data_IF_485579131564
#
_entry.id   IF_485579131564
#
_cell.length_a   1.000
_cell.length_b   1.000
_cell.length_c   1.000
_cell.angle_alpha   90.00
_cell.angle_beta   90.00
_cell.angle_gamma   90.00
#
_symmetry.space_group_name_H-M   'P 1'
#
loop_
_entity.id
_entity.type
_entity.pdbx_description
1 polymer ?
#
# COMPACT_ATOMS: atom_id res chain seq x y z
N UNK A 1 -18.83 3.64 -4.71
CA UNK A 1 -18.25 2.84 -4.12
C UNK A 1 -17.65 1.70 -3.76
N UNK A 2 -16.73 1.07 -4.71
CA UNK A 2 -16.12 -0.46 -4.49
C UNK A 2 -16.82 -0.94 -3.24
N UNK A 3 -17.50 -2.27 -3.22
CA UNK A 3 -17.54 -3.52 -1.98
C UNK A 3 -16.39 -4.20 -1.67
N UNK A 4 -15.69 -4.34 -0.88
CA UNK A 4 -14.07 -5.69 -0.64
C UNK A 4 -14.34 -5.88 0.47
N UNK A 5 -12.96 -6.53 0.73
CA UNK A 5 -12.41 -6.23 2.47
C UNK A 5 -11.35 -5.49 2.49
N UNK A 6 -11.40 -5.30 3.60
CA UNK A 6 -10.61 -4.05 4.05
C UNK A 6 -9.24 -4.37 4.40
N UNK A 7 -7.89 -4.45 3.82
CA UNK A 7 -6.73 -4.93 4.08
C UNK A 7 -6.38 -4.88 5.30
N UNK A 8 -6.43 -3.98 6.64
CA UNK A 8 -6.51 -3.62 7.67
C UNK A 8 -6.97 -4.44 8.62
N UNK A 9 -8.60 -4.36 8.78
CA UNK A 9 -8.97 -4.79 9.51
C UNK A 9 -10.53 -6.24 9.30
N UNK A 10 -10.03 -6.44 8.06
CA UNK A 10 -10.45 -7.29 7.50
C UNK A 10 -12.32 -7.16 6.93
N UNK A 11 -12.81 -6.59 7.34
CA UNK A 11 -14.18 -5.52 7.60
C UNK A 11 -14.81 -5.86 5.94
N UNK A 12 -15.83 -6.53 5.93
CA UNK A 12 -16.77 -6.37 4.14
C UNK A 12 -17.49 -5.75 4.18
N UNK A 13 -17.41 -4.80 2.72
CA UNK A 13 -18.23 -3.61 2.57
C UNK A 13 -17.67 -3.00 1.78
N UNK A 14 -18.32 -1.54 2.18
CA UNK A 14 -17.85 -0.45 0.77
C UNK A 14 -16.21 -0.06 1.35
N UNK A 15 -15.31 -0.27 0.47
CA UNK A 15 -13.81 0.28 0.38
C UNK A 15 -13.32 1.13 -0.17
N UNK A 16 -12.54 1.73 0.03
CA UNK A 16 -11.82 3.05 -0.51
C UNK A 16 -10.17 2.66 -1.43
N UNK A 17 -9.82 2.95 -2.30
CA UNK A 17 -8.86 2.65 -2.67
C UNK A 17 -7.35 3.50 -2.01
N UNK A 18 -6.25 2.91 -1.21
CA UNK A 18 -5.08 3.61 -0.80
C UNK A 18 -4.03 3.14 -1.54
N UNK A 19 -3.40 4.26 -2.28
CA UNK A 19 -2.19 4.43 -2.38
C UNK A 19 -1.48 3.82 -1.73
N UNK A 20 -0.74 2.92 -1.30
CA UNK A 20 0.47 2.06 -0.56
C UNK A 20 1.91 3.81 -0.44
N UNK A 21 2.37 3.82 -1.43
CA UNK A 21 3.00 4.37 -1.77
C UNK A 21 2.80 5.94 -2.48
N UNK A 22 2.50 7.15 -1.61
CA UNK A 22 2.18 8.15 -1.92
C UNK A 22 3.39 9.26 -2.76
N UNK A 23 2.22 10.78 -2.90
CA UNK A 23 3.09 11.96 -3.39
C UNK A 23 3.99 11.35 -4.56
N UNK A 24 5.39 11.73 -4.73
CA UNK A 24 5.89 11.30 -5.95
C UNK A 24 5.90 9.74 -6.46
N UNK A 25 5.68 8.67 -5.46
CA UNK A 25 5.49 7.73 -5.85
C UNK A 25 4.01 7.13 -6.27
N UNK A 26 2.78 8.13 -6.11
CA UNK A 26 1.75 7.66 -6.93
C UNK A 26 1.29 6.81 -7.55
N UNK A 27 1.82 7.39 -8.66
CA UNK A 27 1.94 7.05 -10.28
C UNK A 27 2.98 5.27 -10.63
N UNK A 28 3.71 5.14 -9.98
CA UNK A 28 4.29 3.98 -9.47
C UNK A 28 3.04 2.66 -8.77
N UNK A 29 2.91 3.43 -7.41
CA UNK A 29 1.86 2.72 -6.79
C UNK A 29 0.97 2.03 -7.94
N UNK A 30 0.39 2.83 -8.95
CA UNK A 30 -0.96 2.20 -9.85
C UNK A 30 -0.45 1.76 -10.48
N UNK A 31 1.01 1.86 -11.38
CA UNK A 31 1.22 0.42 -12.53
C UNK A 31 1.79 -0.08 -12.10
N UNK A 32 1.88 -0.54 -10.67
CA UNK A 32 2.79 -1.53 -10.25
C UNK A 32 1.76 -2.40 -9.14
N UNK A 33 0.80 -1.62 -8.99
CA UNK A 33 -0.75 -2.55 -8.72
C UNK A 33 -0.38 -2.47 -6.89
N UNK A 34 0.60 -1.63 -6.45
CA UNK A 34 1.13 -1.04 -4.81
C UNK A 34 -0.26 -0.30 -4.25
N UNK A 35 -1.47 -0.81 -4.52
CA UNK A 35 -3.05 -0.54 -4.02
C UNK A 35 -3.21 -1.44 -2.72
N UNK A 36 -4.22 -0.83 -2.15
CA UNK A 36 -4.93 -1.28 -1.19
C UNK A 36 -6.31 -1.07 -0.93
N UNK A 37 -7.14 -1.68 -0.29
CA UNK A 37 -8.51 -1.77 -0.30
C UNK A 37 -8.92 -1.34 0.88
N UNK A 38 -9.10 0.00 1.47
CA UNK A 38 -9.12 0.11 2.68
C UNK A 38 -10.67 0.57 3.41
N UNK A 39 -11.61 0.07 4.41
CA UNK A 39 -12.58 0.43 4.54
C UNK A 39 -12.22 2.04 5.20
N UNK A 40 -13.69 3.21 5.16
CA UNK A 40 -13.41 4.33 5.60
C UNK A 40 -12.93 4.88 6.83
N UNK A 41 -12.98 3.74 7.83
CA UNK A 41 -12.25 4.44 9.25
C UNK A 41 -10.72 4.03 8.84
N UNK A 42 -10.58 2.80 8.54
CA UNK A 42 -9.06 2.75 8.38
C UNK A 42 -8.39 3.56 7.90
N UNK A 43 -8.84 4.04 6.31
CA UNK A 43 -8.35 4.64 5.16
C UNK A 43 -7.96 6.14 6.23
N UNK A 44 -8.43 6.89 7.03
CA UNK A 44 -8.45 7.88 7.99
C UNK A 44 -7.51 7.78 8.85
N UNK A 45 -7.55 6.41 9.52
CA UNK A 45 -6.71 5.89 10.63
C UNK A 45 -4.90 5.62 10.07
N UNK A 46 -4.96 5.57 9.17
CA UNK A 46 -3.93 5.15 8.37
C UNK A 46 -3.12 6.60 7.77
N UNK A 47 -4.00 7.48 7.32
CA UNK A 47 -3.07 8.86 7.39
C UNK A 47 -3.04 9.54 8.71
N UNK A 48 -3.39 9.18 9.85
CA UNK A 48 -3.27 10.19 11.20
C UNK A 48 -2.12 9.58 11.94
N UNK A 49 -1.39 10.23 12.50
CA UNK A 49 -0.51 10.25 13.11
C UNK A 49 -0.95 9.12 14.02
N UNK A 50 -2.11 8.56 14.49
CA UNK A 50 -2.04 7.33 15.12
C UNK A 50 -1.78 5.81 14.30
N UNK A 51 -1.87 5.94 13.04
CA UNK A 51 -1.74 4.75 12.13
C UNK A 51 -0.19 5.06 11.81
N UNK A 52 0.66 5.69 12.07
CA UNK A 52 2.48 5.37 11.48
C UNK A 52 2.89 4.15 11.60
N UNK A 53 2.76 3.14 12.29
CA UNK A 53 3.43 1.97 12.70
C UNK A 53 2.47 1.38 11.36
N UNK A 54 1.12 1.27 11.56
CA UNK A 54 0.46 0.24 10.70
C UNK A 54 0.73 0.85 9.08
N UNK A 55 1.02 2.04 9.15
CA UNK A 55 1.27 2.31 7.48
C UNK A 55 3.03 1.86 7.48
N UNK A 56 3.75 1.84 8.20
CA UNK A 56 4.94 1.07 8.24
C UNK A 56 5.20 0.01 7.23
N UNK A 57 4.03 -0.36 8.04
CA UNK A 57 4.13 -2.23 7.86
C UNK A 57 3.30 -2.43 6.93
N UNK A 58 2.52 -1.66 6.37
CA UNK A 58 1.77 -2.01 5.23
C UNK A 58 3.09 -1.43 4.04
N UNK A 59 3.80 -0.56 3.87
CA UNK A 59 4.54 -0.04 3.14
C UNK A 59 5.41 -1.36 3.09
N UNK A 60 5.72 -1.92 4.39
CA UNK A 60 7.29 -3.26 3.79
C UNK A 60 6.11 -4.18 3.18
N UNK A 61 5.05 -4.80 3.75
CA UNK A 61 4.31 -5.92 3.27
C UNK A 61 3.92 -6.10 1.55
N UNK A 62 3.48 -4.35 0.96
CA UNK A 62 3.14 -4.38 -0.19
C UNK A 62 4.74 -4.14 -1.11
N UNK A 63 5.66 -4.05 -0.57
CA UNK A 63 6.72 -3.65 -1.30
C UNK A 63 7.14 -5.18 -1.39
N UNK A 64 7.19 -6.06 -0.51
CA UNK A 64 7.39 -7.33 -0.89
C UNK A 64 6.36 -8.21 -1.61
N UNK A 65 5.29 -7.75 -1.60
CA UNK A 65 4.37 -8.57 -2.66
C UNK A 65 4.74 -7.69 -4.13
N UNK A 66 4.75 -6.61 -4.07
CA UNK A 66 5.16 -6.24 -5.67
C UNK A 66 6.79 -6.23 -6.15
N UNK A 67 7.15 -7.05 -5.69
CA UNK A 67 8.40 -7.31 -5.43
C UNK A 67 8.37 -9.36 -5.75
N UNK A 68 7.38 -9.99 -5.39
CA UNK A 68 7.16 -11.22 -5.43
C UNK A 68 6.69 -11.39 -6.92
N UNK A 69 5.43 -10.38 -6.84
CA UNK A 69 4.83 -10.35 -8.06
C UNK A 69 5.64 -10.47 -9.21
N UNK A 70 6.66 -9.74 -8.86
CA UNK A 70 7.47 -9.14 -10.19
C UNK A 70 8.71 -10.01 -10.79
N UNK A 71 8.81 -11.22 -9.76
CA UNK A 71 9.94 -11.33 -9.58
C UNK A 71 11.24 -10.91 -9.41
N UNK A 72 11.28 -9.23 -8.78
CA UNK A 72 12.29 -8.44 -8.68
C UNK A 72 13.00 -8.60 -7.37
N UNK A 73 14.25 -8.71 -7.45
CA UNK A 73 15.24 -8.36 -6.32
C UNK A 73 15.11 -6.74 -5.76
N UNK A 74 15.63 -6.74 -3.89
CA UNK A 74 15.78 -5.29 -3.97
C UNK A 74 16.56 -3.78 -5.19
N UNK A 75 17.42 -4.88 -5.94
CA UNK A 75 18.10 -3.62 -6.91
C UNK A 75 16.90 -3.40 -7.83
N UNK A 76 16.56 -4.53 -8.38
CA UNK A 76 15.33 -3.74 -9.19
C UNK A 76 14.37 -2.77 -8.42
N UNK A 77 13.79 -2.94 -7.39
CA UNK A 77 12.79 -2.51 -6.76
C UNK A 77 13.54 -0.94 -6.19
N UNK A 78 14.88 -0.93 -6.44
CA UNK A 78 15.53 0.54 -5.92
C UNK A 78 15.71 1.61 -7.38
N UNK A 79 16.18 0.76 -8.63
CA UNK A 79 16.02 0.95 -9.25
C UNK A 79 14.55 2.03 -9.86
N UNK A 80 13.81 1.33 -9.24
CA UNK A 80 12.43 1.69 -10.22
C UNK A 80 12.03 2.55 -9.12
N UNK A 81 11.78 2.57 -7.68
CA UNK A 81 10.77 3.65 -6.77
C UNK A 81 12.02 4.67 -5.90
N UNK A 82 13.32 3.99 -6.39
CA UNK A 82 14.39 4.87 -5.56
C UNK A 82 14.61 4.73 -4.57
N UNK A 83 13.81 4.27 -3.43
CA UNK A 83 13.55 3.96 -2.07
C UNK A 83 13.17 2.91 -1.57
N UNK A 84 13.64 2.49 -0.59
CA UNK A 84 13.36 1.11 0.41
C UNK A 84 12.41 1.36 1.05
N UNK A 85 11.29 0.60 1.61
CA UNK A 85 10.66 0.27 2.67
C UNK A 85 10.83 -0.63 3.83
N UNK A 86 11.58 -1.50 3.37
CA UNK A 86 12.17 -2.66 4.05
C UNK A 86 13.07 -2.29 5.08
#
# INVERSE_FOLDING_TARGET
>A
MAVGECRLCGRVGPTETHHVFAGAYRQLSDRYGATVTLCHSCHRYIHSGKGVEDKRQLQCDVQYEVMDANEWGLNMWLQIFGKSWI
#
